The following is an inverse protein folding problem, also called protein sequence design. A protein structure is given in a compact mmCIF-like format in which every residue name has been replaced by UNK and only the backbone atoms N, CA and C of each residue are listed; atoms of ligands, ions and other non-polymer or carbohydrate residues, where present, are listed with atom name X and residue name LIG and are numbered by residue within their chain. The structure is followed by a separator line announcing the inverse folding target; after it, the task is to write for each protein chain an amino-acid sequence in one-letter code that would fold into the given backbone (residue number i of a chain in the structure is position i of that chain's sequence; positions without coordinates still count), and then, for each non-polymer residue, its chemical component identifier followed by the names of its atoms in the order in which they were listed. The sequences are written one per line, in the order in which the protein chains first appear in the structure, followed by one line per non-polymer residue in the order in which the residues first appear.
data_IF_261319021395
#
_entry.id   IF_261319021395
#
_cell.length_a   1.000
_cell.length_b   1.000
_cell.length_c   1.000
_cell.angle_alpha   90.00
_cell.angle_beta   90.00
_cell.angle_gamma   90.00
#
_symmetry.space_group_name_H-M   'P 1'
#
loop_
_entity.id
_entity.type
_entity.pdbx_description
1 polymer ?
#
# COMPACT_ATOMS: atom_id res chain seq x y z
N UNK A 1 10.37 -26.17 22.62
CA UNK A 1 10.15 -26.81 20.92
C UNK A 1 8.83 -25.57 20.69
N UNK A 2 7.37 -25.54 21.69
CA UNK A 2 6.51 -25.21 21.27
C UNK A 2 6.60 -23.11 21.45
N UNK A 3 7.65 -22.44 22.14
CA UNK A 3 7.95 -21.15 22.66
C UNK A 3 8.76 -20.99 20.90
N UNK A 4 9.54 -21.25 20.82
CA UNK A 4 10.75 -21.30 20.03
C UNK A 4 9.92 -20.70 18.44
N UNK A 5 9.26 -21.79 18.16
CA UNK A 5 7.93 -21.87 16.83
C UNK A 5 7.50 -20.46 17.37
N UNK A 6 6.33 -20.28 18.38
CA UNK A 6 6.00 -18.95 18.39
C UNK A 6 6.82 -17.79 18.27
N UNK A 7 8.48 -17.79 18.88
CA UNK A 7 8.79 -16.51 18.98
C UNK A 7 9.44 -16.43 17.22
N UNK A 8 9.73 -17.59 17.05
CA UNK A 8 9.91 -17.47 15.25
C UNK A 8 9.30 -17.37 14.25
N UNK A 9 7.49 -17.09 14.45
CA UNK A 9 6.31 -16.87 14.07
C UNK A 9 5.93 -15.20 14.46
N UNK A 10 6.52 -14.93 15.67
CA UNK A 10 6.11 -13.41 16.32
C UNK A 10 7.36 -12.20 15.46
N UNK A 11 8.27 -12.92 15.68
CA UNK A 11 9.64 -12.53 15.33
C UNK A 11 9.58 -11.23 14.18
N UNK A 12 8.86 -11.51 13.12
CA UNK A 12 8.66 -10.52 11.97
C UNK A 12 7.86 -9.01 12.26
N UNK A 13 6.62 -9.88 13.08
CA UNK A 13 5.50 -8.47 13.74
C UNK A 13 6.67 -7.50 14.76
N UNK A 14 7.43 -7.87 15.51
CA UNK A 14 7.92 -6.71 16.48
C UNK A 14 9.32 -6.51 15.55
N UNK A 15 9.65 -6.94 15.05
CA UNK A 15 11.35 -5.99 14.31
C UNK A 15 10.75 -4.70 14.18
N UNK A 16 11.73 -3.55 14.70
CA UNK A 16 11.45 -2.07 14.35
C UNK A 16 11.46 -2.01 12.32
N UNK A 17 11.88 -2.73 11.92
CA UNK A 17 11.90 -2.67 10.24
C UNK A 17 10.45 -2.58 10.12
N UNK A 18 9.75 -3.48 10.43
CA UNK A 18 8.44 -3.87 9.70
C UNK A 18 7.35 -3.38 9.79
N UNK A 19 7.82 -2.04 11.17
CA UNK A 19 6.75 -0.34 11.28
C UNK A 19 7.63 0.55 10.49
N UNK A 20 8.31 0.31 9.82
CA UNK A 20 9.32 1.43 9.01
C UNK A 20 8.84 0.93 7.59
N UNK A 21 8.77 -0.16 7.26
CA UNK A 21 7.98 -0.94 6.20
C UNK A 21 6.67 -0.66 5.90
N UNK A 22 5.43 -0.72 7.05
CA UNK A 22 4.53 -0.42 7.59
C UNK A 22 3.95 1.07 7.07
N UNK A 23 5.17 2.05 7.41
CA UNK A 23 4.54 3.60 7.00
C UNK A 23 5.12 3.73 5.73
N UNK A 24 6.33 3.22 5.21
CA UNK A 24 6.62 3.19 3.82
C UNK A 24 5.08 2.84 2.61
N UNK A 25 5.12 1.73 2.80
CA UNK A 25 3.68 1.05 2.08
C UNK A 25 2.21 2.23 2.45
N UNK A 26 2.23 3.01 3.64
CA UNK A 26 1.17 3.48 4.24
C UNK A 26 1.02 4.79 3.39
N UNK A 27 2.47 5.46 3.05
CA UNK A 27 2.49 6.49 2.77
C UNK A 27 2.10 6.00 0.63
N UNK A 28 2.21 4.84 0.34
CA UNK A 28 1.63 4.19 -1.08
C UNK A 28 0.26 4.14 -1.26
N UNK A 29 -0.47 3.93 0.04
CA UNK A 29 -1.55 3.82 0.18
C UNK A 29 -2.36 5.40 0.08
N UNK A 30 -1.92 6.17 0.74
CA UNK A 30 -2.15 7.42 1.06
C UNK A 30 -2.11 8.60 -0.45
N UNK A 31 -1.29 7.99 -0.82
CA UNK A 31 -1.07 8.51 -2.24
C UNK A 31 -1.89 7.88 -3.32
N UNK A 32 -2.56 6.49 -3.21
CA UNK A 32 -3.78 6.22 -3.66
C UNK A 32 -5.70 6.53 -3.69
N UNK A 33 -5.48 7.20 -2.60
CA UNK A 33 -6.49 7.28 -1.85
C UNK A 33 -7.41 8.57 -3.13
N UNK A 34 -6.53 9.23 -3.29
CA UNK A 34 -7.41 10.52 -4.34
C UNK A 34 -7.83 9.75 -5.75
N UNK A 35 -6.95 8.71 -6.46
CA UNK A 35 -7.10 8.31 -7.73
C UNK A 35 -7.92 7.68 -7.16
N UNK A 36 -8.22 6.37 -6.13
CA UNK A 36 -9.42 5.62 -6.22
C UNK A 36 -10.83 6.47 -5.85
N UNK A 37 -10.16 7.79 -5.22
CA UNK A 37 -12.01 8.66 -5.37
C UNK A 37 -12.49 9.52 -6.01
N UNK A 38 -11.49 9.82 -7.22
CA UNK A 38 -11.97 10.12 -8.27
C UNK A 38 -12.34 8.70 -9.26
N UNK A 39 -11.66 7.54 -9.17
CA UNK A 39 -12.15 6.61 -10.09
C UNK A 39 -13.51 6.42 -9.62
N UNK A 40 -14.33 6.44 -8.26
CA UNK A 40 -15.49 6.52 -8.07
C UNK A 40 -16.28 7.39 -8.27
N UNK A 41 -16.07 8.48 -8.10
CA UNK A 41 -16.82 10.05 -8.67
C UNK A 41 -16.99 9.56 -10.23
N UNK A 42 -16.04 9.09 -11.19
CA UNK A 42 -16.11 8.98 -12.19
C UNK A 42 -17.36 7.97 -12.82
N UNK A 43 -17.33 6.59 -11.82
CA UNK A 43 -18.22 5.43 -11.97
C UNK A 43 -19.47 5.77 -11.78
N UNK A 44 -19.76 7.11 -10.88
CA UNK A 44 -20.95 7.50 -10.53
C UNK A 44 -21.36 8.23 -11.26
N UNK A 45 -20.66 9.20 -12.18
CA UNK A 45 -21.44 10.16 -13.05
C UNK A 45 -21.95 9.55 -14.08
N UNK A 46 -21.14 7.96 -14.61
CA UNK A 46 -21.60 7.22 -16.21
C UNK A 46 -22.31 6.87 -15.49
N UNK A 47 -22.81 6.35 -14.56
CA UNK A 47 -23.99 5.87 -14.00
C UNK A 47 -25.59 6.08 -13.96
N UNK A 48 -25.39 7.62 -13.29
CA UNK A 48 -26.24 8.53 -13.53
C UNK A 48 -27.09 8.90 -15.33
N UNK A 49 -28.08 8.53 -15.52
CA UNK A 49 -28.58 9.02 -16.97
C UNK A 49 -28.82 10.76 -16.80
N UNK A 50 -28.67 11.51 -15.87
CA UNK A 50 -28.88 13.04 -16.04
C UNK A 50 -27.43 13.65 -16.59
N UNK A 51 -26.43 12.86 -16.12
CA UNK A 51 -25.31 13.72 -16.69
C UNK A 51 -24.75 13.13 -17.79
N UNK A 52 -24.57 14.15 -19.08
CA UNK A 52 -23.99 14.11 -20.39
C UNK A 52 -23.05 13.14 -20.54
N UNK A 53 -23.26 12.79 -21.00
CA UNK A 53 -21.72 11.03 -20.97
C UNK A 53 -20.88 11.54 -21.86
N UNK A 54 -20.61 12.17 -22.77
CA UNK A 54 -19.87 12.82 -24.01
C UNK A 54 -18.67 13.62 -22.70
N UNK A 55 -19.16 14.76 -22.15
CA UNK A 55 -19.02 15.26 -20.97
C UNK A 55 -18.09 14.60 -19.76
N UNK A 56 -18.81 13.75 -19.48
CA UNK A 56 -17.95 13.25 -18.71
C UNK A 56 -17.01 12.09 -19.11
N UNK A 57 -16.64 11.38 -20.16
CA UNK A 57 -15.19 10.71 -20.76
C UNK A 57 -14.41 12.17 -21.30
N UNK A 58 -15.21 13.55 -22.01
CA UNK A 58 -13.48 14.44 -21.54
C UNK A 58 -13.21 14.47 -20.61
N UNK A 59 -13.66 14.89 -19.90
CA UNK A 59 -13.33 15.09 -18.49
C UNK A 59 -12.44 14.35 -17.28
N UNK A 60 -12.95 12.67 -17.79
CA UNK A 60 -12.36 11.84 -17.60
C UNK A 60 -10.95 11.29 -18.58
N UNK A 61 -10.92 12.01 -19.73
CA UNK A 61 -9.74 11.80 -19.99
C UNK A 61 -8.77 12.51 -19.57
N UNK A 62 -8.78 14.02 -19.66
CA UNK A 62 -7.85 14.72 -19.03
C UNK A 62 -7.76 14.62 -17.40
N UNK A 63 -8.97 14.02 -17.06
CA UNK A 63 -7.65 13.95 -15.30
C UNK A 63 -6.78 12.76 -15.39
N UNK A 64 -7.56 11.58 -16.52
CA UNK A 64 -6.23 10.31 -16.19
C UNK A 64 -4.66 10.91 -16.97
N UNK A 65 -4.82 11.82 -17.63
CA UNK A 65 -3.43 12.81 -18.51
C UNK A 65 -3.04 13.25 -17.32
N UNK A 66 -3.66 14.37 -16.56
CA UNK A 66 -3.91 14.77 -15.28
C UNK A 66 -2.99 13.64 -14.02
N UNK A 67 -3.61 12.85 -13.64
CA UNK A 67 -3.44 11.89 -12.95
C UNK A 67 -1.56 10.83 -13.31
N UNK A 68 -1.52 10.84 -14.75
CA UNK A 68 -0.07 10.03 -14.94
C UNK A 68 1.38 11.17 -14.74
N UNK A 69 0.50 12.50 -14.70
CA UNK A 69 1.98 13.47 -14.61
C UNK A 69 2.95 12.93 -13.27
N UNK A 70 2.64 12.73 -12.46
CA UNK A 70 3.21 12.30 -10.89
C UNK A 70 4.45 11.28 -11.60
N UNK A 71 3.88 9.94 -12.01
CA UNK A 71 4.54 8.80 -12.26
C UNK A 71 5.92 9.28 -13.23
N UNK A 72 6.09 10.36 -14.43
CA UNK A 72 7.31 10.81 -14.53
C UNK A 72 7.71 11.93 -14.68
N UNK A 73 7.36 12.56 -13.36
CA UNK A 73 8.22 13.75 -12.83
C UNK A 73 9.42 13.72 -12.24
N UNK A 74 10.44 14.01 -12.30
CA UNK A 74 11.65 14.30 -11.97
C UNK A 74 11.70 14.04 -9.81
N UNK A 75 10.81 15.01 -9.68
CA UNK A 75 10.78 14.80 -8.12
C UNK A 75 10.49 13.92 -7.32
N UNK A 76 9.28 13.05 -8.09
CA UNK A 76 8.41 11.57 -7.99
C UNK A 76 10.12 10.96 -7.48
N UNK A 77 10.66 10.45 -8.35
CA UNK A 77 12.10 9.83 -8.58
C UNK A 77 12.90 9.82 -7.21
N UNK A 78 13.08 11.68 -6.89
CA UNK A 78 13.96 12.23 -5.78
C UNK A 78 12.60 11.68 -4.71
N UNK A 79 11.92 12.10 -4.13
CA UNK A 79 10.78 11.83 -3.11
C UNK A 79 10.80 9.92 -2.79
N UNK A 80 10.78 9.33 -3.60
CA UNK A 80 10.41 7.76 -3.68
C UNK A 80 12.28 7.01 -3.25
N UNK A 81 13.28 7.66 -3.78
CA UNK A 81 14.71 7.33 -3.45
C UNK A 81 14.40 8.09 -1.70
N UNK A 82 14.36 9.18 -1.63
CA UNK A 82 14.25 9.57 -0.17
C UNK A 82 13.62 8.62 0.55
N UNK A 83 12.26 8.46 0.13
CA UNK A 83 11.10 7.54 1.21
C UNK A 83 12.30 5.94 1.36
N UNK A 84 12.60 5.43 0.39
CA UNK A 84 13.33 3.96 0.20
C UNK A 84 14.67 4.21 1.29
N UNK A 85 15.47 5.18 1.53
CA UNK A 85 16.65 5.03 2.10
C UNK A 85 16.15 5.29 3.82
N UNK A 86 14.90 6.20 4.28
CA UNK A 86 14.60 6.76 5.60
C UNK A 86 13.93 5.55 5.77
N UNK A 87 12.97 4.69 4.98
CA UNK A 87 11.90 3.91 5.72
C UNK A 87 12.08 2.51 5.47
N UNK A 88 12.73 1.98 4.30
CA UNK A 88 13.91 0.61 3.61
C UNK A 88 15.33 0.34 4.54
N UNK A 89 15.72 1.16 4.57
CA UNK A 89 17.15 1.09 4.98
C UNK A 89 18.08 0.76 4.10
N UNK A 90 17.87 1.34 2.32
CA UNK A 90 18.33 0.71 1.05
C UNK A 90 19.34 1.91 0.63
N UNK A 91 20.54 1.50 0.25
CA UNK A 91 21.21 3.11 -0.15
C UNK A 91 20.75 2.93 -1.37
N UNK A 92 20.56 4.10 -2.14
CA UNK A 92 20.87 4.07 -2.86
C UNK A 92 21.59 5.63 -3.78
N UNK A 93 21.77 6.21 -5.01
CA UNK A 93 23.07 7.21 -5.56
C UNK A 93 21.20 8.43 -5.54
N UNK A 94 22.15 9.44 -5.47
CA UNK A 94 20.95 10.53 -5.53
C UNK A 94 20.78 11.12 -7.33
N UNK A 95 19.58 11.06 -7.50
CA UNK A 95 19.21 11.48 -8.59
C UNK A 95 19.68 12.29 -9.45
N UNK A 96 20.10 11.37 -11.18
CA UNK A 96 21.14 12.17 -11.82
C UNK A 96 20.00 13.44 -12.42
N UNK A 97 20.84 14.76 -12.67
CA UNK A 97 20.47 15.69 -13.09
C UNK A 97 19.53 15.39 -14.72
N UNK A 98 19.87 14.81 -15.75
CA UNK A 98 19.67 14.08 -16.96
C UNK A 98 18.89 12.52 -16.23
N UNK A 99 17.67 12.27 -16.89
CA UNK A 99 17.07 11.04 -16.92
C UNK A 99 16.28 10.30 -18.49
N UNK A 100 17.33 8.96 -18.22
CA UNK A 100 16.78 9.03 -19.43
C UNK A 100 15.41 7.86 -19.76
N UNK A 101 15.25 7.49 -21.14
CA UNK A 101 13.48 6.89 -21.28
C UNK A 101 13.22 5.55 -20.26
N UNK A 102 14.31 4.56 -19.98
CA UNK A 102 13.80 3.69 -19.64
C UNK A 102 14.01 3.50 -17.96
N UNK A 103 14.95 4.77 -17.11
CA UNK A 103 15.02 4.98 -16.22
C UNK A 103 13.56 6.06 -15.67
N UNK A 104 13.00 6.61 -16.79
CA UNK A 104 12.00 7.49 -16.05
C UNK A 104 10.69 6.25 -16.31
N UNK A 105 10.66 4.97 -16.83
CA UNK A 105 9.57 4.06 -16.70
C UNK A 105 9.78 2.91 -15.76
N UNK A 106 11.11 2.48 -15.49
CA UNK A 106 11.47 1.88 -14.20
C UNK A 106 10.41 2.84 -13.36
N UNK A 107 11.22 4.31 -13.38
CA UNK A 107 10.48 4.91 -11.64
C UNK A 107 8.95 4.97 -12.06
N UNK A 108 8.64 5.27 -13.20
CA UNK A 108 6.81 4.81 -13.08
C UNK A 108 6.32 3.88 -12.72
N UNK A 109 7.10 2.72 -13.21
CA UNK A 109 6.58 1.80 -12.74
C UNK A 109 6.37 1.34 -11.00
N UNK A 110 7.77 1.91 -10.53
CA UNK A 110 7.80 1.46 -8.71
C UNK A 110 7.19 2.44 -8.38
N UNK A 111 6.54 4.01 -8.57
CA UNK A 111 5.80 4.52 -8.21
C UNK A 111 4.30 4.02 -8.16
N UNK A 112 3.68 3.47 -9.25
CA UNK A 112 2.48 2.38 -9.42
C UNK A 112 2.48 1.52 -8.23
N UNK A 113 3.99 0.13 -8.44
CA UNK A 113 4.00 -0.76 -7.41
C UNK A 113 4.44 -0.11 -5.72
N UNK A 114 4.37 0.85 -5.86
CA UNK A 114 4.62 1.37 -3.99
C UNK A 114 3.04 1.85 -3.90
N UNK A 115 2.12 2.44 -4.89
CA UNK A 115 0.84 3.16 -4.54
C UNK A 115 0.13 1.82 -4.11
N UNK A 116 -0.13 0.59 -5.17
CA UNK A 116 -0.74 0.11 -5.38
C UNK A 116 -0.56 -1.39 -4.33
N UNK A 117 0.80 -1.66 -3.59
CA UNK A 117 0.92 -2.22 -2.54
C UNK A 117 0.59 -1.64 -1.51
N UNK A 118 1.02 -0.04 -1.45
CA UNK A 118 0.12 0.69 -0.22
C UNK A 118 -0.89 0.19 -0.02
N UNK A 119 -1.98 0.16 -1.11
CA UNK A 119 -3.48 0.72 -1.03
C UNK A 119 -3.68 -1.16 -1.00
N UNK A 120 -2.97 -2.32 -1.24
CA UNK A 120 -3.69 -3.94 -0.59
C UNK A 120 -3.40 -3.34 1.56
N UNK A 121 -2.10 -3.03 1.35
CA UNK A 121 -1.92 -3.01 2.87
C UNK A 121 -3.09 -2.06 3.74
N UNK A 122 -3.39 -0.59 3.36
CA UNK A 122 -4.02 0.31 3.99
C UNK A 122 -5.46 -0.47 3.75
N UNK A 123 -6.00 -1.21 2.47
CA UNK A 123 -7.13 -1.43 2.96
C UNK A 123 -7.42 -2.70 3.75
N UNK A 124 -6.06 -3.50 3.87
CA UNK A 124 -6.19 -4.88 4.62
C UNK A 124 -6.46 -4.14 6.17
N UNK A 125 -5.45 -3.04 6.73
CA UNK A 125 -5.79 -2.63 7.75
C UNK A 125 -6.93 -1.99 7.96
N UNK A 126 -7.97 -1.25 7.09
CA UNK A 126 -8.86 -0.55 7.10
C UNK A 126 -9.96 -1.56 7.58
N UNK A 127 -10.04 -2.61 7.04
CA UNK A 127 -11.07 -3.75 7.11
C UNK A 127 -10.69 -4.77 8.32
N UNK A 128 -9.11 -5.31 8.38
CA UNK A 128 -9.18 -5.84 9.12
C UNK A 128 -8.94 -5.50 11.12
N UNK A 129 -8.74 -4.07 11.13
CA UNK A 129 -8.36 -3.33 12.48
C UNK A 129 -10.39 -3.30 13.04
N UNK A 130 -11.04 -3.12 12.29
CA UNK A 130 -12.53 -2.40 13.51
C UNK A 130 -12.82 -4.43 13.21
N UNK A 131 -12.97 -4.99 12.50
CA UNK A 131 -13.49 -6.85 12.58
C UNK A 131 -12.94 -7.26 13.32
N UNK A 132 -11.58 -7.33 13.49
CA UNK A 132 -11.06 -7.95 14.56
C UNK A 132 -11.05 -7.76 16.09
N UNK A 133 -11.07 -6.12 16.38
CA UNK A 133 -11.62 -5.31 17.05
C UNK A 133 -13.36 -5.79 17.87
N UNK A 134 -14.47 -6.02 16.64
CA UNK A 134 -15.13 -6.90 16.93
C UNK A 134 -15.29 -8.02 17.17
N UNK A 135 -14.62 -8.96 16.71
CA UNK A 135 -14.55 -10.43 16.82
C UNK A 135 -13.69 -10.64 18.37
N UNK A 136 -12.62 -9.83 18.53
CA UNK A 136 -11.87 -10.75 19.60
C UNK A 136 -12.45 -10.20 21.13
N UNK A 137 -13.48 -8.68 21.40
CA UNK A 137 -14.27 -8.54 22.41
C UNK A 137 -15.07 -9.26 22.50
N UNK A 138 -15.90 -10.09 21.93
CA UNK A 138 -16.63 -11.09 21.95
C UNK A 138 -16.61 -11.94 23.01
N UNK A 139 -15.19 -12.42 23.27
CA UNK A 139 -14.85 -13.33 24.51
C UNK A 139 -14.77 -12.53 25.62
N UNK A 140 -14.79 -11.51 25.82
CA UNK A 140 -15.19 -10.65 27.07
C UNK A 140 -16.30 -10.14 27.27
N UNK A 141 -17.49 -10.35 26.16
CA UNK A 141 -19.14 -10.68 26.76
C UNK A 141 -19.58 -9.56 25.41
N UNK A 142 -18.63 -8.50 24.45
CA UNK A 142 -19.19 -7.40 24.12
C UNK A 142 -19.63 -8.14 22.73
N UNK A 143 -20.72 -8.13 22.90
CA UNK A 143 -21.32 -8.63 21.06
C UNK A 143 -22.06 -7.86 20.56
N UNK A 144 -21.78 -7.03 19.51
CA UNK A 144 -22.70 -6.30 18.41
C UNK A 144 -22.53 -6.55 16.96
N UNK A 145 -23.57 -5.96 16.25
CA UNK A 145 -23.55 -6.12 14.98
C UNK A 145 -23.91 -8.02 14.22
N UNK A 146 -23.72 -7.64 13.26
CA UNK A 146 -24.00 -9.32 12.56
C UNK A 146 -23.77 -10.35 12.53
N UNK A 147 -22.19 -10.09 13.18
CA UNK A 147 -21.57 -11.47 13.78
C UNK A 147 -21.41 -12.03 15.25
N UNK A 148 -22.69 -11.22 16.31
CA UNK A 148 -23.04 -11.57 17.78
C UNK A 148 -22.95 -12.76 17.98
N UNK A 149 -23.78 -13.90 16.75
CA UNK A 149 -24.57 -14.72 17.26
C UNK A 149 -23.35 -16.44 16.94
N UNK A 150 -22.22 -16.18 16.49
CA UNK A 150 -21.38 -17.02 16.43
C UNK A 150 -20.55 -17.44 17.33
N UNK A 151 -19.52 -18.10 17.18
CA UNK A 151 -18.93 -18.81 17.89
C UNK A 151 -17.59 -18.03 18.57
N UNK A 152 -17.75 -17.32 20.05
CA UNK A 152 -16.50 -16.34 20.51
C UNK A 152 -15.53 -16.77 19.97
N UNK A 153 -15.10 -17.79 20.60
CA UNK A 153 -13.50 -18.63 20.53
C UNK A 153 -12.77 -18.49 18.81
N UNK A 154 -14.29 -19.34 18.09
CA UNK A 154 -13.58 -18.97 16.67
C UNK A 154 -13.52 -17.46 15.94
N UNK A 155 -14.29 -16.84 16.62
CA UNK A 155 -14.39 -14.97 16.01
C UNK A 155 -12.73 -14.54 16.14
N UNK A 156 -12.64 -14.82 18.08
CA UNK A 156 -11.42 -14.24 18.77
C UNK A 156 -10.38 -14.53 17.19
N UNK A 157 -10.53 -15.98 16.87
CA UNK A 157 -9.42 -16.86 16.40
C UNK A 157 -9.11 -16.17 15.29
N UNK A 158 -10.38 -15.47 13.96
CA UNK A 158 -10.39 -15.38 13.06
C UNK A 158 -9.87 -13.64 13.17
N UNK A 159 -10.63 -12.90 14.33
CA UNK A 159 -10.26 -11.91 14.18
C UNK A 159 -8.11 -11.59 14.65
N UNK A 160 -7.61 -12.52 15.11
CA UNK A 160 -6.17 -12.61 15.39
C UNK A 160 -5.51 -12.99 13.98
N UNK A 161 -5.86 -14.03 13.33
CA UNK A 161 -5.59 -14.58 12.25
C UNK A 161 -5.33 -13.26 11.40
N UNK A 162 -6.78 -12.47 10.92
CA UNK A 162 -6.92 -11.22 10.01
C UNK A 162 -5.52 -10.15 10.39
N UNK A 163 -5.34 -10.14 11.83
CA UNK A 163 -4.27 -9.32 11.91
C UNK A 163 -2.84 -9.62 11.90
N UNK A 164 -2.46 -10.75 12.16
CA UNK A 164 -1.39 -11.79 11.88
C UNK A 164 -1.41 -11.58 10.19
N UNK A 165 -2.30 -11.57 9.34
CA UNK A 165 -2.48 -11.95 8.37
C UNK A 165 -2.00 -10.71 7.40
N UNK A 166 -2.39 -9.58 8.04
CA UNK A 166 -1.99 -7.87 7.71
C UNK A 166 -0.44 -8.02 7.84
N UNK A 167 -0.27 -8.10 9.73
CA UNK A 167 1.62 -7.61 9.85
C UNK A 167 2.55 -8.52 8.60
N UNK A 168 2.14 -9.65 8.27
CA UNK A 168 2.50 -10.71 7.73
C UNK A 168 3.32 -9.89 6.14
N UNK A 169 1.86 -9.81 5.80
CA UNK A 169 1.26 -8.61 4.14
C UNK A 169 2.52 -7.39 4.19
N UNK A 170 2.39 -6.72 5.56
CA UNK A 170 3.42 -5.70 5.90
C UNK A 170 5.08 -5.83 5.61
N UNK A 171 5.08 -6.88 6.67
CA UNK A 171 6.55 -7.61 6.56
C UNK A 171 6.99 -7.91 5.31
N UNK A 172 6.10 -8.87 4.39
CA UNK A 172 6.08 -9.69 2.40
C UNK A 172 6.93 -8.43 1.93
N UNK A 173 5.16 -7.54 2.05
CA UNK A 173 5.90 -6.44 0.76
C UNK A 173 6.76 -4.99 0.75
N UNK A 174 7.32 -4.94 2.13
CA UNK A 174 7.98 -4.51 2.48
C UNK A 174 9.44 -4.77 2.02
N UNK A 175 9.38 -5.83 2.30
CA UNK A 175 10.32 -7.28 2.37
C UNK A 175 11.17 -6.75 0.39
N UNK A 176 9.98 -7.43 -0.36
CA UNK A 176 10.09 -7.34 -1.75
C UNK A 176 10.72 -5.73 -2.36
N UNK A 177 9.72 -4.65 -1.94
CA UNK A 177 10.06 -3.25 -1.96
C UNK A 177 11.58 -3.10 -1.69
N UNK A 178 12.18 -3.29 -0.56
CA UNK A 178 13.66 -3.29 0.03
C UNK A 178 14.52 -4.25 -1.63
N UNK A 179 13.46 -5.06 -1.73
CA UNK A 179 14.67 -6.00 -2.72
C UNK A 179 14.60 -5.63 -3.91
N UNK A 180 13.50 -4.97 -4.64
CA UNK A 180 13.42 -4.38 -6.05
C UNK A 180 13.79 -3.21 -5.89
N UNK A 181 13.97 -2.05 -4.54
CA UNK A 181 14.40 -1.00 -5.12
C UNK A 181 15.42 -0.43 -5.97
N UNK A 182 16.94 -1.00 -5.47
CA UNK A 182 17.88 -1.20 -6.34
C UNK A 182 17.76 -1.85 -7.72
N UNK A 183 16.96 -2.05 -8.16
CA UNK A 183 16.16 -2.81 -9.44
C UNK A 183 15.50 -2.10 -10.22
N UNK A 184 14.89 -1.36 -9.58
CA UNK A 184 14.19 -0.34 -9.97
C UNK A 184 14.29 1.22 -9.93
N UNK A 185 14.61 2.01 -9.17
CA UNK A 185 15.14 3.28 -8.90
C UNK A 185 16.78 3.21 -9.19
N UNK A 186 17.52 2.13 -8.77
CA UNK A 186 19.07 2.65 -8.94
C UNK A 186 19.37 2.75 -10.54
N UNK A 187 20.51 3.27 -10.43
CA UNK A 187 21.68 3.68 -11.62
C UNK A 187 21.25 2.73 -13.29
N UNK A 188 21.00 3.34 -14.53
CA UNK A 188 21.02 2.93 -15.36
C UNK A 188 22.35 2.87 -15.89
N UNK A 189 22.67 2.41 -17.03
CA UNK A 189 23.87 2.28 -17.75
C UNK A 189 24.50 3.46 -18.11
N UNK A 190 23.14 4.63 -18.67
CA UNK A 190 23.85 5.94 -18.78
C UNK A 190 23.76 6.59 -17.58
N UNK A 191 23.47 6.41 -16.67
CA UNK A 191 24.10 6.94 -15.42
C UNK A 191 25.13 6.84 -14.74
N UNK A 192 25.83 5.98 -15.26
CA UNK A 192 27.49 4.89 -14.54
C UNK A 192 28.34 5.76 -15.12
#
# INVERSE_FOLDING_TARGET
MILEVISKLLSPLMRGSTYRRGIYLLLGGVILLPYTQLGAVFMQLLEDPQVPRAVTLVLLAVTIVIACVPAVLRGTRALEIAAVRGLLDVDLPDPAPTVDRETRLRTALWFALHMVAGGVVALGLLIALPLAFIFITQLAGIRYGPFSDYDPVLMTLVGVVMLVAVGYAVAGLGSLAALMAPVLLGPSTSER
#
